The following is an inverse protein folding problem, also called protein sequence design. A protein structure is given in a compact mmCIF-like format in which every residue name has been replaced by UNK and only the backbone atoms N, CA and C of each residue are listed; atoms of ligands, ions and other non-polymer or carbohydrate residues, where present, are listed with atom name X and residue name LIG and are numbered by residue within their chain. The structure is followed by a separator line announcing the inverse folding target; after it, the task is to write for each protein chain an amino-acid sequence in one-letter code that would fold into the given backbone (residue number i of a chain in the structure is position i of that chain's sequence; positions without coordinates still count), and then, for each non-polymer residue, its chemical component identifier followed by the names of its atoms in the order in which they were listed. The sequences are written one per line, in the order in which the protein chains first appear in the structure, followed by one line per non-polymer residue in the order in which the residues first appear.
data_IF_393927423556
#
_entry.id   IF_393927423556
#
_cell.length_a   1.000
_cell.length_b   1.000
_cell.length_c   1.000
_cell.angle_alpha   90.00
_cell.angle_beta   90.00
_cell.angle_gamma   90.00
#
_symmetry.space_group_name_H-M   'P 1'
#
loop_
_entity.id
_entity.type
_entity.pdbx_description
1 polymer ?
#
# COMPACT_ATOMS: atom_id res chain seq x y z
N UNK A 1 2.88 4.15 -33.05
CA UNK A 1 2.46 4.11 -32.05
C UNK A 1 2.78 5.85 -31.38
N UNK A 2 1.63 6.54 -31.39
CA UNK A 2 1.77 7.90 -30.54
C UNK A 2 2.93 7.98 -29.10
N UNK A 3 3.45 9.24 -29.39
CA UNK A 3 4.98 8.88 -28.24
C UNK A 3 4.09 9.78 -27.34
N UNK A 4 2.93 10.04 -27.02
CA UNK A 4 1.74 11.08 -25.60
C UNK A 4 1.19 9.86 -25.13
N UNK A 5 0.74 8.64 -25.61
CA UNK A 5 -0.17 7.48 -25.45
C UNK A 5 0.70 6.90 -23.74
N UNK A 6 1.76 7.12 -23.84
CA UNK A 6 1.97 6.38 -22.78
C UNK A 6 2.19 7.26 -21.12
N UNK A 7 2.82 8.67 -21.67
CA UNK A 7 2.79 9.68 -20.84
C UNK A 7 1.33 9.84 -20.13
N UNK A 8 0.38 10.03 -21.07
CA UNK A 8 -0.95 9.97 -20.47
C UNK A 8 -1.36 9.09 -19.74
N UNK A 9 -1.10 7.76 -20.02
CA UNK A 9 -1.72 6.45 -18.91
C UNK A 9 -0.84 7.04 -17.96
N UNK A 10 0.23 7.39 -17.73
CA UNK A 10 1.05 7.53 -16.43
C UNK A 10 0.41 8.62 -15.45
N UNK A 11 0.19 9.74 -16.05
CA UNK A 11 -0.60 10.86 -15.70
C UNK A 11 -2.04 10.54 -15.34
N UNK A 12 -2.81 9.72 -15.91
CA UNK A 12 -3.98 9.02 -14.97
C UNK A 12 -3.92 8.04 -14.13
N UNK A 13 -2.62 7.40 -14.02
CA UNK A 13 -2.75 6.39 -13.13
C UNK A 13 -2.12 7.57 -11.62
N UNK A 14 -1.54 8.10 -11.78
CA UNK A 14 -0.82 9.22 -10.93
C UNK A 14 -2.34 9.86 -10.51
N UNK A 15 -3.03 10.64 -11.18
CA UNK A 15 -4.45 11.09 -10.80
C UNK A 15 -4.95 10.57 -9.91
N UNK A 16 -5.27 9.09 -10.97
CA UNK A 16 -6.42 8.04 -9.71
C UNK A 16 -5.86 7.77 -8.56
N UNK A 17 -4.38 7.57 -8.54
CA UNK A 17 -3.79 6.93 -6.93
C UNK A 17 -4.03 7.89 -6.44
N UNK A 18 -4.66 9.41 -6.36
CA UNK A 18 -4.68 10.50 -4.95
C UNK A 18 -5.66 10.12 -4.86
N UNK A 19 -6.71 10.69 -6.14
CA UNK A 19 -8.13 10.70 -5.68
C UNK A 19 -8.46 9.34 -4.71
N UNK A 20 -8.04 8.23 -5.36
CA UNK A 20 -8.12 6.99 -4.77
C UNK A 20 -7.62 6.73 -2.78
N UNK A 21 -6.12 7.64 -3.16
CA UNK A 21 -5.78 7.92 -1.49
C UNK A 21 -6.76 9.03 -0.67
N UNK A 22 -6.80 9.76 -0.66
CA UNK A 22 -8.48 10.59 -0.81
C UNK A 22 -9.55 9.92 0.07
N UNK A 23 -9.85 9.00 -1.06
CA UNK A 23 -11.10 8.30 -0.72
C UNK A 23 -10.99 7.81 0.09
N UNK A 24 -10.34 6.78 0.01
CA UNK A 24 -9.51 5.82 1.44
C UNK A 24 -9.33 6.69 2.48
N UNK A 25 -8.67 7.25 3.04
CA UNK A 25 -7.81 8.33 4.18
C UNK A 25 -9.06 8.57 4.49
N UNK A 26 -10.16 9.22 4.35
CA UNK A 26 -11.54 9.49 4.54
C UNK A 26 -12.10 8.26 5.50
N UNK A 27 -12.28 7.36 4.76
CA UNK A 27 -12.73 6.11 5.68
C UNK A 27 -11.99 5.25 6.58
N UNK A 28 -10.89 6.00 6.54
CA UNK A 28 -9.39 5.31 7.47
C UNK A 28 -9.89 5.17 8.97
N UNK A 29 -9.96 4.52 9.68
CA UNK A 29 -9.98 4.57 11.49
C UNK A 29 -8.58 5.03 12.26
N UNK A 30 -9.19 6.06 13.19
CA UNK A 30 -8.15 6.58 13.71
C UNK A 30 -7.07 5.89 14.52
N UNK A 31 -7.11 4.18 14.44
CA UNK A 31 -6.75 3.54 14.98
C UNK A 31 -5.24 3.10 13.85
N UNK A 32 -5.67 3.53 13.02
CA UNK A 32 -4.35 3.59 12.06
C UNK A 32 -3.34 4.63 11.55
N UNK A 33 -3.55 5.18 12.70
CA UNK A 33 -2.25 6.40 12.60
C UNK A 33 -0.98 5.73 13.41
N UNK A 34 0.07 5.46 12.59
CA UNK A 34 1.53 5.18 12.76
C UNK A 34 2.20 6.12 14.30
N UNK A 35 2.06 6.76 14.42
CA UNK A 35 2.34 7.81 15.28
C UNK A 35 1.59 8.27 16.41
N UNK A 36 0.24 7.59 16.62
CA UNK A 36 -0.68 7.88 17.81
C UNK A 36 -1.57 9.16 17.39
N UNK A 37 -1.99 9.85 18.57
CA UNK A 37 -3.12 10.71 18.24
C UNK A 37 -2.81 12.36 17.91
N UNK A 38 -1.62 12.64 18.41
CA UNK A 38 -0.28 13.99 18.22
C UNK A 38 -0.46 13.94 16.92
N UNK A 39 -0.90 14.44 15.77
CA UNK A 39 -0.51 14.47 14.33
C UNK A 39 0.30 15.68 13.77
N UNK A 40 0.42 16.93 14.99
CA UNK A 40 0.79 17.92 14.71
C UNK A 40 2.58 18.09 15.13
N UNK A 41 2.99 16.75 16.40
CA UNK A 41 4.36 16.96 16.22
C UNK A 41 5.11 16.89 15.34
N UNK A 42 6.22 17.75 15.01
CA UNK A 42 7.58 18.04 14.35
C UNK A 42 8.09 16.66 14.50
N UNK A 43 8.29 15.93 15.74
CA UNK A 43 9.33 14.89 15.64
C UNK A 43 8.54 13.54 14.57
N UNK A 44 7.60 13.49 14.50
CA UNK A 44 6.44 11.73 13.18
C UNK A 44 7.52 12.46 12.33
N UNK A 45 7.52 13.08 11.60
CA UNK A 45 8.47 12.96 10.17
C UNK A 45 9.71 12.44 10.23
N UNK A 46 10.35 13.08 11.68
CA UNK A 46 11.99 12.37 11.94
C UNK A 46 12.09 11.03 11.98
N UNK A 47 10.86 10.44 12.77
CA UNK A 47 10.80 9.32 12.97
C UNK A 47 10.44 8.27 11.63
N UNK A 48 9.47 8.66 10.93
CA UNK A 48 9.40 8.63 9.79
C UNK A 48 10.43 8.05 8.75
N UNK A 49 11.15 9.29 8.72
CA UNK A 49 12.73 9.00 7.91
C UNK A 49 13.32 7.91 8.97
N UNK A 50 13.81 8.18 9.68
CA UNK A 50 14.50 6.92 10.73
C UNK A 50 14.42 5.49 10.22
N UNK A 51 13.05 5.65 10.42
CA UNK A 51 12.11 4.19 10.10
C UNK A 51 12.62 3.67 8.68
N UNK A 52 12.38 4.99 7.47
CA UNK A 52 12.51 4.28 6.40
C UNK A 52 14.56 3.91 6.19
N UNK A 53 14.95 4.42 7.07
CA UNK A 53 16.55 4.48 6.80
C UNK A 53 16.42 2.71 7.31
N UNK A 54 16.43 2.48 8.21
CA UNK A 54 16.27 1.42 8.81
C UNK A 54 15.54 -0.18 8.22
N UNK A 55 14.51 0.51 7.26
CA UNK A 55 14.11 -0.56 6.51
C UNK A 55 14.54 -0.94 5.52
N UNK A 56 15.43 0.30 4.21
CA UNK A 56 16.05 0.44 3.31
C UNK A 56 17.02 -0.59 3.89
N UNK A 57 18.12 -0.37 5.09
CA UNK A 57 19.17 -0.91 5.61
C UNK A 57 18.87 -2.52 5.72
N UNK A 58 17.58 -2.74 6.24
CA UNK A 58 17.58 -4.50 6.43
C UNK A 58 17.16 -5.22 5.24
N UNK A 59 16.73 -4.65 4.52
CA UNK A 59 16.31 -4.98 2.76
C UNK A 59 17.88 -5.30 2.04
N UNK A 60 18.59 -3.90 2.14
CA UNK A 60 19.51 -4.58 1.63
C UNK A 60 20.88 -5.29 2.09
N UNK A 61 20.92 -5.36 3.37
CA UNK A 61 21.52 -6.30 4.05
C UNK A 61 20.96 -7.84 4.15
N UNK A 62 19.95 -8.24 3.46
CA UNK A 62 19.43 -9.51 3.20
C UNK A 62 19.49 -9.50 2.02
N UNK A 63 19.96 -8.73 0.43
CA UNK A 63 20.06 -8.74 -0.69
C UNK A 63 21.54 -8.65 -0.69
N UNK A 64 22.62 -8.30 0.37
CA UNK A 64 24.13 -8.64 0.15
C UNK A 64 24.05 -10.08 0.99
N UNK A 65 22.97 -10.90 1.15
CA UNK A 65 23.32 -12.45 1.66
C UNK A 65 22.85 -12.85 0.34
N UNK A 66 22.75 -12.77 -0.36
CA UNK A 66 21.73 -13.16 -1.72
C UNK A 66 20.26 -14.09 -0.87
N UNK A 67 19.99 -13.67 -0.51
CA UNK A 67 18.63 -14.22 -0.02
C UNK A 67 17.66 -14.15 -0.47
N UNK A 68 17.83 -14.45 -2.33
CA UNK A 68 16.16 -13.65 -3.08
C UNK A 68 15.11 -14.45 -2.49
N UNK A 69 14.54 -15.59 -2.09
CA UNK A 69 13.21 -15.86 -2.05
C UNK A 69 12.72 -15.25 -0.48
N UNK A 70 13.70 -15.01 0.59
CA UNK A 70 13.08 -13.89 1.75
C UNK A 70 12.26 -12.89 1.06
N UNK A 71 13.67 -12.09 0.47
CA UNK A 71 13.53 -10.80 -0.21
C UNK A 71 11.82 -10.57 -1.13
N UNK A 72 11.63 -12.19 -1.34
CA UNK A 72 10.34 -12.11 -2.31
C UNK A 72 9.21 -12.44 -1.46
N UNK A 73 9.49 -12.89 -0.75
CA UNK A 73 8.06 -13.12 0.37
C UNK A 73 8.19 -11.97 1.65
N UNK A 74 8.82 -11.01 2.14
CA UNK A 74 9.17 -10.21 2.57
C UNK A 74 8.15 -9.11 1.79
N UNK A 75 8.20 -8.75 0.58
CA UNK A 75 8.04 -8.29 -0.57
C UNK A 75 6.40 -8.40 -0.59
N UNK A 76 5.83 -9.25 -1.39
CA UNK A 76 4.94 -9.90 -1.28
C UNK A 76 3.74 -9.83 0.04
N UNK A 77 4.67 -10.24 1.47
CA UNK A 77 3.93 -10.31 2.73
C UNK A 77 3.73 -8.40 2.34
N UNK A 78 4.31 -7.45 2.26
CA UNK A 78 4.33 -5.95 2.64
C UNK A 78 3.38 -5.45 1.30
N UNK A 79 2.80 -5.94 0.18
CA UNK A 79 2.34 -5.64 -0.81
C UNK A 79 0.73 -6.24 -0.32
N UNK A 80 0.52 -7.41 0.26
CA UNK A 80 -0.59 -7.97 0.66
C UNK A 80 -0.96 -7.24 1.64
N UNK A 81 -0.13 -6.93 2.32
CA UNK A 81 -0.60 -6.65 3.99
C UNK A 81 -1.40 -4.59 3.46
N UNK A 82 -0.64 -4.33 2.96
CA UNK A 82 -1.15 -2.82 2.19
C UNK A 82 -2.44 -2.94 1.50
N UNK A 83 -2.63 -4.00 0.45
CA UNK A 83 -4.02 -4.03 -0.41
C UNK A 83 -5.02 -4.51 1.21
N UNK A 84 -4.59 -5.36 2.20
CA UNK A 84 -5.54 -5.53 3.04
C UNK A 84 -5.84 -4.49 3.85
N UNK A 85 -5.31 -3.55 4.24
CA UNK A 85 -5.47 -1.95 4.64
C UNK A 85 -5.80 -1.35 3.96
N UNK A 86 -6.14 -1.43 2.84
CA UNK A 86 -6.87 -0.48 1.93
C UNK A 86 -8.30 -1.01 1.88
N UNK A 87 -8.17 -2.26 1.45
CA UNK A 87 -9.70 -2.85 0.92
C UNK A 87 -10.75 -2.89 1.77
N UNK A 88 -10.26 -3.15 3.44
CA UNK A 88 -10.85 -2.82 4.70
C UNK A 88 -12.31 -2.29 4.92
N UNK A 89 -11.44 -1.01 4.54
CA UNK A 89 -11.96 0.00 5.22
C UNK A 89 -13.21 0.52 4.16
N UNK A 90 -12.88 0.34 2.84
CA UNK A 90 -13.93 0.27 1.36
C UNK A 90 -15.28 -0.62 1.56
N UNK A 91 -14.46 -2.22 1.96
CA UNK A 91 -16.03 -3.33 2.20
C UNK A 91 -17.23 -2.89 3.52
N UNK A 92 -16.07 -2.13 4.06
CA UNK A 92 -16.42 -1.92 5.50
C UNK A 92 -17.79 -0.86 5.30
N UNK A 93 -18.01 -0.05 4.18
CA UNK A 93 -18.81 0.64 4.18
C UNK A 93 -20.58 0.09 3.23
N UNK A 94 -19.93 -0.97 2.88
CA UNK A 94 -21.26 -1.93 2.47
C UNK A 94 -21.47 -3.31 3.14
N UNK A 95 -20.66 -3.66 4.19
CA UNK A 95 -21.33 -5.14 4.98
C UNK A 95 -20.81 -4.63 6.39
N UNK A 96 -20.67 -5.31 7.28
CA UNK A 96 -20.80 -5.69 8.82
C UNK A 96 -18.98 -5.91 8.90
N UNK A 97 -18.58 -5.39 10.21
CA UNK A 97 -17.26 -5.46 10.04
C UNK A 97 -16.84 -6.72 10.08
N UNK A 98 -17.54 -7.71 10.75
CA UNK A 98 -16.54 -8.67 10.53
C UNK A 98 -16.73 -9.39 8.85
N UNK A 99 -17.92 -9.41 8.50
CA UNK A 99 -17.64 -9.90 6.85
C UNK A 99 -16.69 -9.33 6.37
N UNK A 100 -16.27 -7.92 6.36
CA UNK A 100 -15.38 -6.60 6.01
C UNK A 100 -14.28 -7.07 6.34
N UNK A 101 -13.76 -7.74 7.22
CA UNK A 101 -12.54 -8.29 7.72
C UNK A 101 -12.13 -9.86 6.92
N UNK A 102 -13.08 -10.73 6.87
CA UNK A 102 -12.92 -12.10 6.18
C UNK A 102 -12.59 -11.60 4.32
N UNK A 103 -13.31 -10.82 4.01
CA UNK A 103 -13.42 -10.32 2.66
C UNK A 103 -12.35 -9.45 2.33
N UNK A 104 -11.81 -8.57 2.62
CA UNK A 104 -10.34 -7.76 2.59
C UNK A 104 -9.53 -8.75 2.82
N UNK A 105 -9.54 -9.61 4.10
CA UNK A 105 -8.00 -11.15 3.91
C UNK A 105 -8.32 -11.53 2.64
N UNK A 106 -9.35 -12.64 2.06
CA UNK A 106 -9.59 -13.14 0.85
C UNK A 106 -9.28 -12.40 -0.34
N UNK A 107 -9.69 -11.28 -0.55
CA UNK A 107 -9.55 -10.41 -1.34
C UNK A 107 -8.15 -9.97 -1.62
N UNK A 108 -7.49 -9.33 -0.50
CA UNK A 108 -6.00 -9.28 -0.35
C UNK A 108 -5.01 -10.30 -0.96
N UNK A 109 -5.47 -11.71 -0.70
CA UNK A 109 -4.99 -12.84 -0.99
C UNK A 109 -4.95 -13.43 -2.30
N UNK A 110 -5.95 -12.97 -2.98
CA UNK A 110 -6.37 -13.35 -4.40
C UNK A 110 -5.51 -12.64 -4.98
N UNK A 111 -5.37 -11.02 -4.83
CA UNK A 111 -4.51 -9.67 -5.54
C UNK A 111 -3.38 -10.22 -5.29
N UNK A 112 -2.47 -10.69 -4.44
CA UNK A 112 -1.22 -11.24 -3.83
C UNK A 112 -0.61 -11.91 -4.66
N UNK A 113 -1.89 -13.46 -4.46
CA UNK A 113 -1.50 -14.27 -5.24
C UNK A 113 -1.68 -14.52 -6.79
N UNK A 114 -2.62 -13.20 -7.54
CA UNK A 114 -2.64 -13.00 -8.42
C UNK A 114 -1.29 -12.23 -9.01
N UNK A 115 -0.59 -11.09 -7.92
CA UNK A 115 0.44 -10.86 -8.62
C UNK A 115 1.52 -11.67 -8.58
N UNK A 116 1.69 -12.77 -7.40
CA UNK A 116 3.01 -13.60 -7.62
C UNK A 116 2.75 -14.97 -8.88
N UNK A 117 1.48 -15.04 -8.88
CA UNK A 117 1.51 -16.05 -10.18
C UNK A 117 1.47 -15.35 -11.42
N UNK A 118 0.58 -14.40 -11.49
CA UNK A 118 0.64 -13.84 -13.54
C UNK A 118 0.60 -12.81 -13.07
N UNK A 119 2.35 -12.41 -13.27
CA UNK A 119 2.54 -10.69 -13.18
C UNK A 119 2.36 -10.24 -14.30
N UNK A 120 1.29 -10.26 -14.76
CA UNK A 120 0.62 -9.30 -16.46
C UNK A 120 0.47 -8.00 -16.02
N UNK A 121 1.22 -6.99 -16.63
CA UNK A 121 1.35 -5.60 -16.47
C UNK A 121 0.39 -4.87 -15.96
N UNK A 122 -0.85 -5.34 -15.92
CA UNK A 122 -2.20 -3.87 -15.33
C UNK A 122 -2.63 -4.97 -13.99
N UNK A 123 -1.92 -5.95 -13.72
CA UNK A 123 -1.96 -6.72 -12.49
C UNK A 123 -1.03 -5.71 -11.50
N UNK A 124 -0.09 -5.66 -11.86
CA UNK A 124 1.34 -5.22 -11.23
C UNK A 124 0.95 -3.92 -11.43
N UNK A 125 0.31 -2.64 -12.54
CA UNK A 125 -0.26 -1.63 -12.23
C UNK A 125 -1.44 -1.52 -11.18
N UNK A 126 -2.63 -2.60 -10.68
CA UNK A 126 -3.42 -2.36 -10.11
C UNK A 126 -2.81 -2.42 -8.48
N UNK A 127 -1.96 -3.62 -8.48
CA UNK A 127 -1.17 -3.80 -6.95
C UNK A 127 -0.46 -2.30 -6.69
N UNK A 128 0.13 -1.92 -7.44
CA UNK A 128 1.04 -0.77 -7.43
C UNK A 128 0.22 0.49 -6.88
N UNK A 129 -1.10 0.88 -7.74
CA UNK A 129 -2.26 1.76 -7.53
C UNK A 129 -2.86 1.56 -6.36
N UNK A 130 -2.84 0.63 -5.46
CA UNK A 130 -3.34 0.03 -4.24
C UNK A 130 -2.47 0.27 -3.34
N UNK A 131 -1.13 -0.40 -3.42
CA UNK A 131 -0.36 0.36 -2.60
C UNK A 131 0.55 1.31 -2.34
N UNK A 132 0.32 2.59 -3.18
CA UNK A 132 0.30 4.13 -3.80
C UNK A 132 -0.51 4.56 -2.85
N UNK A 133 -1.78 4.18 -3.41
CA UNK A 133 -2.69 4.99 -2.36
C UNK A 133 -3.05 4.59 -0.55
N UNK A 134 -2.79 3.13 -0.49
CA UNK A 134 -2.71 2.70 0.78
C UNK A 134 -1.54 3.74 1.57
N UNK A 135 -0.09 3.60 1.49
CA UNK A 135 0.67 4.26 1.81
C UNK A 135 0.29 5.88 1.86
N UNK A 136 -0.07 6.47 0.75
CA UNK A 136 -0.52 7.58 1.11
C UNK A 136 -1.32 8.43 2.00
N UNK A 137 -2.39 7.29 2.33
CA UNK A 137 -3.67 7.29 2.84
C UNK A 137 -3.32 7.31 4.87
N UNK A 138 -2.38 6.14 5.04
CA UNK A 138 -2.29 6.16 6.11
C UNK A 138 -0.92 7.05 6.42
N UNK A 139 -0.31 7.55 6.01
CA UNK A 139 0.61 8.68 5.92
C UNK A 139 -0.06 10.05 5.92
N UNK A 140 -1.06 10.06 5.39
CA UNK A 140 -1.96 11.34 5.17
C UNK A 140 -2.89 12.19 6.75
N UNK A 141 -3.30 10.45 6.97
CA UNK A 141 -3.58 10.66 8.31
C UNK A 141 -3.05 10.57 9.92
N UNK A 142 -1.92 10.36 9.99
CA UNK A 142 -0.75 10.00 10.85
C UNK A 142 0.14 11.17 10.43
N UNK A 143 0.47 12.43 9.71
CA UNK A 143 1.49 13.06 9.99
C UNK A 143 0.84 14.45 9.49
#
# INVERSE_FOLDING_TARGET
MKPYRSSVVMLTLFVVSILLAMAVSSLMPKEYRAFGDDVDDPTNPLLYIGMVIIFTFVILWIVRKGMQRLIQIIILFAVGMTMYFVLRPIIWQFTSYAVAEILAIQLALILTYALYKFPEWYVVDLAGLLVAAGATAIFGISL
#
